data_IF_507453551992
#
_entry.id   IF_507453551992
#
_cell.length_a   1.000
_cell.length_b   1.000
_cell.length_c   1.000
_cell.angle_alpha   90.00
_cell.angle_beta   90.00
_cell.angle_gamma   90.00
#
_symmetry.space_group_name_H-M   'P 1'
#
loop_
_entity.id
_entity.type
_entity.pdbx_description
1 polymer ?
#
# COMPACT_ATOMS: atom_id res chain seq x y z
N UNK A 1 -43.10 -47.79 -28.87
CA UNK A 1 -42.76 -48.11 -27.59
C UNK A 1 -41.65 -47.21 -27.22
N UNK A 2 -41.82 -46.37 -26.03
CA UNK A 2 -40.91 -44.80 -26.32
C UNK A 2 -40.00 -45.33 -24.90
N UNK A 3 -38.72 -45.66 -24.93
CA UNK A 3 -38.38 -45.89 -23.38
C UNK A 3 -37.66 -43.89 -23.09
N UNK A 4 -38.52 -43.27 -22.68
CA UNK A 4 -37.34 -42.40 -21.62
C UNK A 4 -36.56 -42.52 -21.21
N UNK A 5 -35.28 -42.37 -21.19
CA UNK A 5 -34.37 -43.01 -20.31
C UNK A 5 -34.03 -41.14 -19.40
N UNK A 6 -34.62 -41.72 -18.34
CA UNK A 6 -34.46 -40.26 -16.88
C UNK A 6 -33.06 -40.60 -16.55
N UNK A 7 -32.05 -38.82 -17.10
CA UNK A 7 -30.88 -39.49 -16.35
C UNK A 7 -30.70 -38.96 -15.17
N UNK A 8 -30.42 -39.83 -14.22
CA UNK A 8 -30.14 -39.35 -12.85
C UNK A 8 -29.64 -38.22 -11.85
N UNK A 9 -30.12 -38.09 -11.17
CA UNK A 9 -29.91 -36.53 -10.32
C UNK A 9 -28.36 -36.11 -10.05
N UNK A 10 -27.78 -37.32 -10.22
CA UNK A 10 -26.28 -37.32 -9.97
C UNK A 10 -25.44 -36.63 -10.96
N UNK A 11 -25.53 -37.30 -11.81
CA UNK A 11 -25.04 -36.64 -13.58
C UNK A 11 -25.76 -35.06 -14.05
N UNK A 12 -26.46 -34.35 -13.55
CA UNK A 12 -27.44 -33.25 -14.03
C UNK A 12 -26.17 -32.40 -12.56
N UNK A 13 -26.04 -32.45 -11.37
CA UNK A 13 -25.49 -31.93 -10.44
C UNK A 13 -23.78 -31.55 -11.00
N UNK A 14 -23.16 -32.78 -11.29
CA UNK A 14 -21.86 -32.67 -11.90
C UNK A 14 -21.64 -32.06 -13.00
N UNK A 15 -22.52 -32.04 -14.09
CA UNK A 15 -22.84 -30.92 -15.52
C UNK A 15 -22.85 -29.68 -14.88
N UNK A 16 -23.59 -29.41 -13.68
CA UNK A 16 -23.87 -28.26 -13.36
C UNK A 16 -22.69 -27.43 -12.72
N UNK A 17 -22.19 -28.15 -12.09
CA UNK A 17 -21.06 -27.39 -11.16
C UNK A 17 -20.06 -27.12 -12.44
N UNK A 18 -19.44 -28.55 -13.21
CA UNK A 18 -18.79 -28.12 -14.32
C UNK A 18 -19.07 -27.19 -15.57
N UNK A 19 -20.20 -26.62 -15.80
CA UNK A 19 -20.69 -25.21 -16.31
C UNK A 19 -20.59 -24.37 -15.81
N UNK A 20 -20.97 -24.32 -14.46
CA UNK A 20 -20.07 -22.52 -13.97
C UNK A 20 -18.89 -22.84 -13.74
N UNK A 21 -18.02 -23.67 -13.55
CA UNK A 21 -16.31 -23.50 -13.51
C UNK A 21 -15.94 -23.11 -14.98
N UNK A 22 -16.67 -23.44 -16.25
CA UNK A 22 -16.00 -23.05 -17.38
C UNK A 22 -16.57 -21.52 -17.36
N UNK A 23 -17.92 -21.06 -17.30
CA UNK A 23 -18.43 -19.82 -17.60
C UNK A 23 -18.01 -18.80 -16.67
N UNK A 24 -17.29 -18.96 -15.54
CA UNK A 24 -16.15 -18.38 -14.78
C UNK A 24 -15.06 -17.70 -15.41
N UNK A 25 -14.80 -18.72 -15.93
CA UNK A 25 -12.89 -18.45 -17.32
C UNK A 25 -13.51 -17.81 -18.59
N UNK A 26 -14.95 -17.72 -18.66
CA UNK A 26 -15.05 -17.48 -20.11
C UNK A 26 -15.56 -15.77 -20.57
N UNK A 27 -16.28 -15.35 -19.17
CA UNK A 27 -16.74 -14.41 -19.42
C UNK A 27 -16.10 -12.65 -18.88
N UNK A 28 -16.42 -11.74 -20.08
CA UNK A 28 -16.09 -10.54 -19.51
C UNK A 28 -16.76 -9.72 -18.47
N UNK A 29 -16.20 -9.16 -18.05
CA UNK A 29 -17.03 -8.88 -16.57
C UNK A 29 -17.78 -7.33 -16.60
N UNK A 30 -17.91 -7.16 -17.88
CA UNK A 30 -19.06 -5.95 -18.14
C UNK A 30 -20.72 -6.21 -18.58
N UNK A 31 -20.81 -7.32 -18.14
CA UNK A 31 -22.10 -7.46 -18.27
C UNK A 31 -23.39 -8.12 -17.26
N UNK A 32 -22.57 -7.11 -15.83
CA UNK A 32 -23.42 -7.44 -14.42
C UNK A 32 -24.11 -5.74 -14.11
N UNK A 33 -23.99 -4.90 -15.07
CA UNK A 33 -24.26 -3.60 -14.85
C UNK A 33 -25.03 -3.49 -15.83
N UNK A 34 -26.98 -4.03 -15.72
CA UNK A 34 -28.22 -2.99 -15.56
C UNK A 34 -29.29 -4.30 -15.60
N UNK A 35 -29.97 -4.60 -14.72
CA UNK A 35 -31.59 -4.02 -14.56
C UNK A 35 -32.06 -4.74 -13.13
N UNK A 36 -31.96 -3.53 -12.15
CA UNK A 36 -33.13 -3.84 -11.29
C UNK A 36 -33.85 -2.10 -11.31
N UNK A 37 -35.36 -2.39 -11.67
CA UNK A 37 -36.15 -1.01 -11.16
C UNK A 37 -36.90 -1.58 -10.08
N UNK A 38 -36.62 -0.72 -8.95
CA UNK A 38 -37.77 -0.27 -8.13
C UNK A 38 -38.78 -1.33 -7.22
N UNK A 39 -37.96 -1.19 -5.94
CA UNK A 39 -39.25 -1.78 -4.99
C UNK A 39 -38.00 -1.08 -3.79
N UNK A 40 -38.96 0.09 -2.68
CA UNK A 40 -38.87 0.80 -1.74
C UNK A 40 -38.62 -0.07 -0.56
N UNK A 41 -38.11 -0.60 -0.15
CA UNK A 41 -37.47 -1.90 1.54
C UNK A 41 -36.09 -0.60 1.43
N UNK A 42 -36.60 -0.46 3.06
CA UNK A 42 -34.66 0.49 3.90
C UNK A 42 -33.93 -0.85 3.52
N UNK A 43 -33.22 -1.22 2.74
CA UNK A 43 -32.19 -2.06 2.77
C UNK A 43 -30.57 -0.90 3.48
N UNK A 44 -30.61 -1.58 4.73
CA UNK A 44 -29.12 -1.40 5.15
C UNK A 44 -27.88 -1.71 3.65
N UNK A 45 -27.45 -0.74 3.63
CA UNK A 45 -26.26 -0.48 2.72
C UNK A 45 -25.54 -1.91 3.18
N UNK A 46 -25.30 -3.19 2.64
CA UNK A 46 -24.16 -3.93 2.64
C UNK A 46 -23.04 -3.14 2.29
N UNK A 47 -22.15 -3.04 2.97
CA UNK A 47 -20.85 -2.33 3.39
C UNK A 47 -20.36 -3.68 2.25
N UNK A 48 -19.65 -2.88 0.99
CA UNK A 48 -19.14 -3.78 0.12
C UNK A 48 -17.64 -3.81 1.10
N UNK A 49 -17.15 -4.95 1.25
CA UNK A 49 -16.09 -5.44 2.10
C UNK A 49 -15.16 -4.80 0.80
N UNK A 50 -14.05 -3.77 1.25
CA UNK A 50 -13.34 -3.19 0.55
C UNK A 50 -11.76 -4.44 0.70
N UNK A 51 -11.53 -4.75 -0.09
CA UNK A 51 -10.00 -5.64 -0.32
C UNK A 51 -9.40 -5.04 0.79
N UNK A 52 -8.45 -5.98 1.90
CA UNK A 52 -7.45 -5.40 2.48
C UNK A 52 -6.50 -5.12 1.92
N UNK A 53 -5.60 -3.83 1.71
CA UNK A 53 -4.64 -3.78 0.72
C UNK A 53 -3.15 -4.00 1.68
N UNK A 54 -2.59 -4.83 1.01
CA UNK A 54 -1.10 -5.20 1.55
C UNK A 54 -0.08 -5.03 0.60
N UNK A 55 0.55 -3.60 1.59
CA UNK A 55 1.40 -2.69 0.45
C UNK A 55 3.04 -2.94 1.53
N UNK A 56 3.48 -2.73 0.29
CA UNK A 56 5.18 -3.31 0.36
C UNK A 56 6.05 -1.51 -0.21
N UNK A 57 6.42 -0.97 1.09
CA UNK A 57 6.81 0.69 0.58
C UNK A 57 8.49 -0.07 0.71
N UNK A 58 9.13 1.04 -0.31
CA UNK A 58 10.57 0.94 -1.10
C UNK A 58 10.69 2.77 -0.96
N UNK A 59 12.02 2.76 0.07
CA UNK A 59 12.75 3.92 0.01
C UNK A 59 13.51 4.15 -1.55
N UNK A 60 12.86 4.36 -2.50
CA UNK A 60 13.66 4.68 -4.02
C UNK A 60 14.02 6.22 -4.08
N UNK A 61 14.02 7.23 -2.85
CA UNK A 61 14.36 8.62 -2.97
C UNK A 61 15.94 8.41 -2.54
N UNK A 62 15.82 8.33 -1.46
CA UNK A 62 17.04 8.19 -1.00
C UNK A 62 18.41 7.01 -1.19
N UNK A 63 17.97 6.48 -1.79
CA UNK A 63 18.68 5.09 -2.79
C UNK A 63 18.55 5.22 -3.90
N UNK A 64 19.17 5.04 -5.06
CA UNK A 64 18.57 4.41 -6.18
C UNK A 64 18.51 3.07 -6.73
N UNK A 65 17.37 2.24 -6.97
CA UNK A 65 17.05 0.97 -7.56
C UNK A 65 17.23 0.89 -8.96
N UNK A 66 17.65 -0.02 -9.37
CA UNK A 66 17.40 -0.23 -10.97
C UNK A 66 16.09 -0.74 -11.16
N UNK A 67 15.35 -0.57 -12.75
CA UNK A 67 13.90 -1.21 -13.25
C UNK A 67 14.88 -2.54 -12.80
N UNK A 68 15.35 -3.53 -12.82
CA UNK A 68 15.38 -4.92 -12.96
C UNK A 68 15.47 -5.17 -11.24
N UNK A 69 15.84 -3.69 -10.35
CA UNK A 69 16.26 -4.20 -9.14
C UNK A 69 14.40 -4.73 -8.29
N UNK A 70 13.54 -3.31 -9.03
CA UNK A 70 12.58 -2.91 -8.59
C UNK A 70 12.07 -3.97 -9.07
N UNK A 71 11.55 -4.54 -10.33
CA UNK A 71 10.74 -5.74 -10.80
C UNK A 71 11.36 -6.99 -10.06
N UNK A 72 12.05 -7.00 -9.62
CA UNK A 72 12.47 -8.38 -8.97
C UNK A 72 11.55 -8.31 -7.75
N UNK A 73 11.52 -7.05 -7.04
CA UNK A 73 10.84 -6.98 -5.70
C UNK A 73 9.66 -7.36 -6.09
N UNK A 74 8.98 -6.67 -7.26
CA UNK A 74 7.61 -6.90 -8.16
C UNK A 74 7.31 -8.57 -8.13
N UNK A 75 8.11 -9.17 -8.51
CA UNK A 75 7.85 -10.60 -8.70
C UNK A 75 7.74 -11.82 -7.33
N UNK A 76 8.82 -10.99 -6.12
CA UNK A 76 8.03 -11.49 -4.37
C UNK A 76 7.19 -10.85 -4.13
N UNK A 77 6.49 -9.56 -4.35
CA UNK A 77 5.24 -9.14 -4.48
C UNK A 77 4.32 -10.01 -4.72
N UNK A 78 4.20 -10.49 -6.23
CA UNK A 78 3.54 -11.03 -6.59
C UNK A 78 3.21 -12.22 -6.11
N UNK A 79 4.25 -12.62 -5.85
CA UNK A 79 4.57 -14.44 -5.33
C UNK A 79 3.75 -14.70 -4.24
N UNK A 80 3.98 -13.30 -3.17
CA UNK A 80 3.49 -13.53 -1.57
C UNK A 80 2.41 -12.48 -1.64
N UNK A 81 1.31 -12.64 -2.63
CA UNK A 81 0.03 -12.08 -2.48
C UNK A 81 0.07 -10.64 -2.35
N UNK A 82 1.13 -9.45 -2.44
CA UNK A 82 0.73 -8.38 -1.80
C UNK A 82 0.12 -7.56 -3.27
N UNK A 83 -0.69 -6.12 -3.09
CA UNK A 83 -1.12 -6.14 -3.72
C UNK A 83 -0.70 -4.35 -4.50
N UNK A 84 0.10 -3.91 -3.89
CA UNK A 84 1.03 -2.59 -3.79
C UNK A 84 2.13 -2.77 -3.70
N UNK A 85 2.62 -2.22 -4.94
CA UNK A 85 4.36 -1.09 -4.13
C UNK A 85 3.87 0.23 -3.77
N UNK A 86 4.34 0.87 -2.83
CA UNK A 86 4.66 2.20 -2.41
C UNK A 86 6.20 2.82 -2.65
N UNK A 87 6.23 3.38 -3.81
CA UNK A 87 7.52 3.58 -4.33
C UNK A 87 7.59 5.25 -3.90
N UNK A 88 9.04 5.66 -3.20
CA UNK A 88 8.93 6.65 -2.57
C UNK A 88 10.40 6.79 -3.35
N UNK A 89 9.83 7.67 -4.25
CA UNK A 89 10.72 8.40 -5.19
C UNK A 89 11.27 9.76 -5.02
N UNK A 90 10.38 10.92 -4.29
CA UNK A 90 11.22 11.85 -3.47
C UNK A 90 10.67 11.62 -2.06
N UNK A 91 12.17 11.59 -1.63
CA UNK A 91 12.16 11.34 -0.10
C UNK A 91 13.83 11.52 0.64
N UNK A 92 13.95 12.71 1.09
CA UNK A 92 15.00 13.32 0.54
C UNK A 92 15.96 13.67 -0.71
N UNK A 93 16.20 12.34 -1.31
CA UNK A 93 16.60 12.25 -3.00
C UNK A 93 15.31 12.53 -3.67
N UNK A 94 15.81 12.79 -4.64
CA UNK A 94 14.60 12.86 -6.10
C UNK A 94 15.01 11.97 -6.98
N UNK A 95 14.25 11.15 -7.47
CA UNK A 95 15.00 9.85 -8.25
C UNK A 95 14.43 9.71 -9.33
N UNK A 96 13.46 10.13 -9.77
CA UNK A 96 12.56 10.12 -11.17
C UNK A 96 12.19 10.96 -11.27
N UNK A 97 12.90 11.35 -12.39
CA UNK A 97 12.28 12.50 -13.71
C UNK A 97 11.96 12.02 -14.64
N UNK A 98 10.81 13.29 -14.69
CA UNK A 98 9.77 13.17 -16.27
C UNK A 98 10.17 13.74 -17.37
N UNK A 99 10.10 13.55 -18.36
CA UNK A 99 10.30 14.11 -19.64
C UNK A 99 10.45 15.85 -19.55
N UNK A 100 8.83 16.25 -19.00
CA UNK A 100 8.86 17.39 -19.08
C UNK A 100 9.10 17.67 -17.77
N UNK A 101 9.95 18.29 -16.62
CA UNK A 101 9.96 18.67 -15.39
C UNK A 101 9.72 20.31 -15.29
N UNK A 102 9.22 21.34 -16.80
CA UNK A 102 9.16 22.78 -16.49
C UNK A 102 8.04 22.78 -15.12
N UNK A 103 8.51 23.88 -14.05
CA UNK A 103 7.50 24.29 -13.47
C UNK A 103 7.24 25.85 -13.52
N UNK A 104 6.25 26.56 -12.70
CA UNK A 104 5.92 27.49 -12.77
C UNK A 104 5.36 27.64 -11.52
N UNK A 105 6.54 29.08 -10.48
CA UNK A 105 6.38 29.30 -9.43
C UNK A 105 5.63 30.91 -9.45
N UNK A 106 4.99 31.49 -8.68
CA UNK A 106 4.72 32.92 -8.61
C UNK A 106 4.16 33.78 -10.05
N UNK A 107 4.28 32.76 -10.82
CA UNK A 107 4.31 33.29 -12.47
C UNK A 107 5.49 33.57 -13.20
N UNK A 108 6.22 32.93 -12.67
CA UNK A 108 8.13 32.47 -13.21
C UNK A 108 7.80 31.35 -13.87
N UNK A 109 8.29 30.62 -14.89
CA UNK A 109 8.85 29.69 -15.84
C UNK A 109 10.24 29.17 -15.47
N UNK A 110 10.28 27.91 -14.89
CA UNK A 110 11.66 27.39 -14.63
C UNK A 110 11.43 25.90 -15.62
N UNK A 111 12.39 26.27 -16.79
CA UNK A 111 12.76 25.73 -17.80
C UNK A 111 13.07 24.04 -17.66
N UNK A 112 12.44 23.03 -18.06
CA UNK A 112 12.28 21.41 -17.71
C UNK A 112 13.99 20.57 -17.69
N UNK A 113 14.71 21.53 -18.50
CA UNK A 113 16.24 20.80 -18.02
C UNK A 113 16.86 21.70 -17.06
N UNK A 114 16.91 22.82 -16.79
CA UNK A 114 17.47 23.59 -15.64
C UNK A 114 16.91 22.96 -14.50
N UNK A 115 15.30 22.58 -14.49
CA UNK A 115 15.01 22.30 -13.25
C UNK A 115 15.71 20.72 -12.82
N UNK A 116 15.84 20.05 -14.24
CA UNK A 116 16.49 18.52 -14.18
C UNK A 116 17.79 18.45 -13.67
N UNK A 117 18.55 19.36 -14.08
CA UNK A 117 19.68 19.84 -13.56
C UNK A 117 19.95 20.05 -11.93
N UNK A 118 19.13 20.78 -11.92
CA UNK A 118 19.04 21.40 -10.12
C UNK A 118 18.76 20.49 -9.62
N UNK A 119 18.14 19.48 -9.99
CA UNK A 119 17.62 18.28 -9.36
C UNK A 119 18.74 17.40 -9.03
N UNK A 120 19.15 16.68 -9.99
CA UNK A 120 20.33 16.12 -10.29
C UNK A 120 21.44 15.83 -9.47
N UNK A 121 21.87 17.89 -9.25
CA UNK A 121 22.81 18.51 -8.67
C UNK A 121 22.39 17.54 -7.05
N UNK A 122 21.36 17.99 -5.98
CA UNK A 122 21.00 18.17 -5.15
C UNK A 122 21.18 16.62 -5.01
N UNK A 123 20.67 15.75 -5.81
CA UNK A 123 20.80 14.03 -5.49
C UNK A 123 22.39 13.83 -5.61
N UNK A 124 23.36 14.21 -5.76
CA UNK A 124 25.02 14.68 -5.42
C UNK A 124 24.97 14.69 -3.67
N UNK A 125 24.29 15.26 -3.16
CA UNK A 125 24.73 15.67 -1.94
C UNK A 125 24.18 14.81 -0.49
N UNK A 126 24.57 15.29 0.63
CA UNK A 126 23.47 15.06 1.79
C UNK A 126 23.67 13.58 1.78
N UNK A 127 24.92 12.40 1.28
CA UNK A 127 24.71 11.23 1.67
C UNK A 127 24.00 10.41 0.78
N UNK A 128 23.34 10.72 -0.87
CA UNK A 128 22.99 10.28 -1.61
C UNK A 128 24.01 9.81 -2.33
N UNK A 129 25.00 10.56 -2.75
CA UNK A 129 26.12 9.34 -3.38
C UNK A 129 26.34 8.44 -3.61
N UNK A 130 27.32 8.10 -4.01
CA UNK A 130 27.92 6.81 -4.17
C UNK A 130 26.99 5.70 -4.81
N UNK A 131 26.78 4.38 -4.17
CA UNK A 131 25.99 3.16 -4.95
C UNK A 131 24.80 4.04 -4.29
N UNK A 132 24.05 4.84 -4.41
CA UNK A 132 23.11 5.47 -4.18
C UNK A 132 22.89 6.69 -5.56
N UNK A 133 23.45 6.81 -6.12
CA UNK A 133 23.97 7.38 -7.54
C UNK A 133 22.86 7.05 -8.69
N UNK A 134 22.09 7.84 -9.03
CA UNK A 134 21.16 7.58 -10.22
C UNK A 134 19.87 7.76 -10.30
N UNK A 135 19.32 7.97 -11.19
CA UNK A 135 17.36 8.36 -11.38
C UNK A 135 16.62 7.69 -12.47
N UNK A 136 15.63 7.53 -12.47
CA UNK A 136 14.55 6.71 -12.93
C UNK A 136 14.36 7.65 -13.88
N UNK A 137 14.31 7.18 -15.37
CA UNK A 137 13.61 7.94 -16.44
C UNK A 137 12.13 7.46 -16.21
N UNK A 138 11.23 8.95 -17.27
CA UNK A 138 10.04 8.27 -17.57
C UNK A 138 9.72 6.83 -17.84
N UNK A 139 10.83 6.69 -18.73
CA UNK A 139 10.62 5.76 -19.53
C UNK A 139 10.84 4.28 -19.10
N UNK A 140 11.71 4.51 -17.67
CA UNK A 140 11.97 3.27 -16.82
C UNK A 140 10.89 2.88 -15.80
N UNK A 141 9.77 4.06 -15.20
CA UNK A 141 9.24 4.09 -14.62
C UNK A 141 7.99 3.91 -15.27
N UNK A 142 7.62 3.72 -16.37
CA UNK A 142 6.65 3.34 -17.41
C UNK A 142 6.73 1.65 -17.36
N UNK A 143 7.99 1.14 -17.59
CA UNK A 143 8.31 -0.23 -17.52
C UNK A 143 7.77 -0.95 -16.18
N UNK A 144 8.33 0.09 -14.79
CA UNK A 144 8.39 -0.60 -13.85
C UNK A 144 6.70 -0.71 -13.33
N UNK A 145 5.81 0.51 -14.07
CA UNK A 145 4.09 0.73 -14.21
C UNK A 145 3.51 -0.58 -14.64
N UNK A 146 3.77 -1.04 -16.27
CA UNK A 146 3.73 -2.23 -16.42
C UNK A 146 3.73 -3.53 -16.09
N UNK A 147 5.10 -3.54 -16.13
CA UNK A 147 5.29 -4.25 -14.96
C UNK A 147 4.56 -5.37 -14.25
N UNK A 148 4.28 -4.26 -12.90
CA UNK A 148 3.61 -4.32 -11.94
C UNK A 148 2.79 -4.28 -12.38
N UNK A 149 1.72 -3.65 -12.91
CA UNK A 149 0.17 -3.89 -13.64
C UNK A 149 0.01 -5.53 -14.31
N UNK A 150 1.22 -5.85 -14.94
CA UNK A 150 0.95 -7.50 -15.67
C UNK A 150 0.88 -8.10 -14.58
N UNK A 151 1.91 -8.31 -12.98
CA UNK A 151 2.10 -9.10 -12.17
C UNK A 151 0.63 -8.89 -11.34
N UNK A 152 -0.26 -7.93 -11.62
CA UNK A 152 -1.41 -7.54 -10.50
C UNK A 152 -0.98 -6.75 -9.13
N UNK A 153 0.06 -6.46 -9.25
CA UNK A 153 0.54 -4.90 -8.21
C UNK A 153 0.48 -4.03 -8.67
N UNK A 154 -0.16 -3.14 -7.97
CA UNK A 154 -0.71 -1.88 -8.36
C UNK A 154 0.57 -1.02 -7.25
N UNK A 155 1.22 0.30 -8.56
CA UNK A 155 2.08 1.43 -8.06
C UNK A 155 1.06 2.54 -6.91
N UNK A 156 1.64 2.68 -5.90
CA UNK A 156 1.72 3.38 -4.85
C UNK A 156 2.15 4.50 -4.35
N UNK A 157 2.86 6.04 -5.69
CA UNK A 157 4.00 6.83 -5.45
C UNK A 157 3.84 7.45 -4.71
N UNK A 158 5.08 7.89 -3.89
CA UNK A 158 5.19 9.20 -3.05
C UNK A 158 6.27 9.92 -2.85
N UNK A 159 6.00 11.34 -2.82
CA UNK A 159 6.78 12.34 -2.98
C UNK A 159 6.51 13.12 -1.11
N UNK A 160 7.34 12.70 -0.81
CA UNK A 160 7.44 13.54 0.91
C UNK A 160 7.31 14.64 0.59
N UNK A 161 6.69 15.48 1.29
CA UNK A 161 6.29 16.54 1.80
C UNK A 161 5.53 17.45 2.89
N UNK A 162 5.91 18.36 3.96
CA UNK A 162 7.02 19.17 3.68
C UNK A 162 8.26 19.07 4.36
N UNK A 163 8.26 17.49 4.72
CA UNK A 163 9.67 16.97 4.97
C UNK A 163 10.51 16.21 4.12
N UNK A 164 11.46 16.16 4.18
CA UNK A 164 12.56 14.88 3.57
C UNK A 164 12.75 15.64 2.19
N UNK A 165 12.52 17.18 1.98
CA UNK A 165 12.50 17.51 0.58
C UNK A 165 14.35 17.37 0.69
N UNK A 166 15.24 17.49 0.95
CA UNK A 166 16.61 17.64 0.38
C UNK A 166 16.64 18.19 -0.47
N UNK A 167 16.51 17.47 -1.68
CA UNK A 167 17.35 17.69 -3.18
C UNK A 167 16.01 18.65 -3.78
N UNK A 168 14.50 18.62 -3.43
CA UNK A 168 13.60 19.54 -3.80
C UNK A 168 14.02 20.97 -3.34
N UNK A 169 14.58 21.21 -2.19
CA UNK A 169 15.29 22.27 -1.58
C UNK A 169 16.68 22.59 -2.17
N UNK A 170 17.03 21.85 -2.43
CA UNK A 170 18.29 22.87 -3.54
C UNK A 170 18.32 22.75 -4.77
N UNK A 171 17.28 22.38 -5.43
CA UNK A 171 16.96 22.56 -6.59
C UNK A 171 15.86 23.96 -6.46
N UNK A 172 15.36 23.98 -5.90
CA UNK A 172 14.97 25.66 -5.19
C UNK A 172 15.56 26.42 -5.20
N UNK A 173 16.56 25.97 -4.26
CA UNK A 173 17.82 26.95 -4.40
C UNK A 173 18.65 27.26 -5.11
N UNK A 174 18.94 26.43 -6.08
CA UNK A 174 20.00 26.20 -7.52
C UNK A 174 18.79 27.13 -8.64
N UNK A 175 17.97 27.14 -8.38
CA UNK A 175 16.99 27.59 -9.32
C UNK A 175 16.83 28.95 -9.28
N UNK A 176 16.93 29.86 -8.08
CA UNK A 176 17.10 31.02 -7.15
C UNK A 176 15.44 31.13 -7.47
N UNK A 177 14.64 29.94 -7.16
CA UNK A 177 13.14 30.66 -6.77
C UNK A 177 12.55 31.66 -5.54
N UNK A 178 13.69 31.58 -4.39
CA UNK A 178 13.90 32.32 -3.17
C UNK A 178 12.86 32.10 -2.29
N UNK A 179 12.42 30.56 -2.29
CA UNK A 179 11.70 29.97 -1.18
C UNK A 179 12.62 29.74 -0.13
N UNK A 180 11.56 29.81 1.11
CA UNK A 180 12.27 29.48 2.45
C UNK A 180 12.26 27.68 2.62
N UNK A 181 13.39 27.33 3.39
CA UNK A 181 13.71 25.94 3.75
C UNK A 181 14.47 26.25 5.03
N UNK A 182 14.18 24.97 5.97
CA UNK A 182 14.55 24.10 7.31
C UNK A 182 15.27 23.58 7.19
N UNK A 183 16.32 22.97 8.04
CA UNK A 183 16.98 22.04 8.44
C UNK A 183 16.39 21.34 9.69
N UNK A 184 15.88 20.03 9.38
CA UNK A 184 14.85 19.47 10.87
C UNK A 184 15.93 18.69 11.68
N UNK A 185 16.61 18.15 11.06
CA UNK A 185 18.16 17.38 11.54
C UNK A 185 19.04 17.13 11.27
N UNK A 186 19.87 17.42 11.77
CA UNK A 186 21.33 17.75 10.83
C UNK A 186 22.18 16.33 11.70
N UNK A 187 22.31 15.14 10.62
CA UNK A 187 22.92 14.04 11.07
C UNK A 187 24.25 13.69 10.45
N UNK A 188 24.96 14.55 11.43
CA UNK A 188 26.59 14.21 10.99
C UNK A 188 27.36 13.40 10.70
N UNK A 189 26.73 11.38 10.92
CA UNK A 189 27.42 10.68 10.54
C UNK A 189 27.26 10.05 9.41
N UNK A 190 26.67 10.74 8.57
CA UNK A 190 27.10 10.10 6.91
C UNK A 190 25.93 10.00 6.55
N UNK A 191 24.60 9.74 7.08
CA UNK A 191 22.94 10.31 6.91
C UNK A 191 22.61 11.24 6.17
N UNK A 192 21.35 11.28 5.31
CA UNK A 192 20.69 12.05 5.12
C UNK A 192 20.27 12.96 5.96
N UNK A 193 20.24 14.66 6.15
CA UNK A 193 19.76 15.47 7.06
C UNK A 193 18.53 15.38 6.65
N UNK A 194 17.34 15.64 7.33
CA UNK A 194 16.26 16.05 6.71
C UNK A 194 15.91 17.58 7.12
N UNK A 195 15.41 17.75 5.43
CA UNK A 195 15.37 19.24 5.31
C UNK A 195 13.60 19.64 4.78
N UNK A 196 13.24 20.13 5.18
CA UNK A 196 11.78 20.73 5.29
C UNK A 196 11.45 22.06 4.33
N UNK A 197 10.39 22.34 3.38
CA UNK A 197 10.64 24.14 3.03
C UNK A 197 9.34 24.24 4.27
N UNK A 198 9.69 25.64 3.92
CA UNK A 198 9.26 26.24 5.36
C UNK A 198 7.33 26.30 5.05
N UNK A 199 6.61 25.45 5.66
CA UNK A 199 4.62 25.73 5.20
C UNK A 199 4.83 26.88 5.46
N UNK A 200 5.36 28.49 6.04
CA UNK A 200 4.80 29.89 6.04
C UNK A 200 5.15 30.33 5.39
N UNK A 201 6.09 29.90 4.55
CA UNK A 201 6.61 30.87 3.06
C UNK A 201 6.13 30.40 2.14
N UNK A 202 5.14 31.22 1.16
CA UNK A 202 4.16 30.84 0.16
C UNK A 202 5.01 30.85 -0.99
N UNK A 203 6.22 31.25 -1.14
CA UNK A 203 7.31 30.64 -2.62
C UNK A 203 7.91 29.17 -2.16
N UNK A 204 8.06 28.93 -1.14
CA UNK A 204 8.38 27.53 -1.57
C UNK A 204 7.54 26.47 -1.36
N UNK A 205 6.29 26.98 -0.41
CA UNK A 205 4.86 25.97 -0.94
C UNK A 205 4.40 25.96 -2.50
N UNK A 206 4.51 26.77 -2.89
CA UNK A 206 4.00 26.74 -4.49
C UNK A 206 4.67 25.80 -5.30
N UNK A 207 6.31 26.18 -5.22
CA UNK A 207 7.24 25.09 -5.53
C UNK A 207 7.11 23.97 -5.70
N UNK A 208 7.13 23.27 -3.55
CA UNK A 208 7.21 21.82 -3.94
C UNK A 208 5.48 21.10 -4.22
N UNK A 209 4.08 22.46 -4.33
CA UNK A 209 2.91 22.12 -4.86
C UNK A 209 2.89 21.76 -6.37
N UNK A 210 3.84 22.79 -7.08
CA UNK A 210 4.16 22.94 -8.61
C UNK A 210 5.17 21.46 -9.14
N UNK A 211 5.83 20.79 -8.01
CA UNK A 211 6.27 19.24 -8.43
C UNK A 211 5.61 18.44 -8.11
N UNK A 212 4.34 18.59 -7.14
CA UNK A 212 3.84 17.43 -6.52
C UNK A 212 2.96 17.40 -7.75
N UNK A 213 1.97 18.31 -8.42
CA UNK A 213 1.37 18.41 -9.42
C UNK A 213 1.63 17.39 -10.45
N UNK A 214 3.08 17.43 -10.70
CA UNK A 214 3.75 16.79 -11.81
C UNK A 214 3.72 15.61 -11.77
N UNK A 215 4.35 15.57 -10.70
CA UNK A 215 3.78 13.88 -10.38
C UNK A 215 2.48 12.79 -10.57
N UNK A 216 1.85 14.21 -9.68
CA UNK A 216 0.16 13.40 -9.70
C UNK A 216 -0.22 13.11 -10.73
N UNK A 217 -0.05 14.07 -11.68
CA UNK A 217 -0.26 13.95 -12.77
C UNK A 217 -0.53 12.92 -13.83
N UNK A 218 1.07 12.72 -13.38
CA UNK A 218 1.87 11.60 -14.54
C UNK A 218 0.79 10.24 -14.05
N UNK A 219 0.90 10.08 -12.42
CA UNK A 219 0.85 8.76 -12.29
C UNK A 219 -0.97 8.77 -12.36
N UNK A 220 -1.52 9.69 -11.87
CA UNK A 220 -3.05 9.46 -12.48
C UNK A 220 -3.38 9.10 -13.78
N UNK A 221 -2.45 9.69 -14.61
CA UNK A 221 -2.17 9.10 -16.33
C UNK A 221 -1.73 8.11 -16.43
N UNK A 222 -1.11 7.29 -15.40
CA UNK A 222 -0.81 5.28 -15.65
C UNK A 222 -1.73 4.89 -14.40
N UNK A 223 -3.28 5.39 -14.39
CA UNK A 223 -3.87 4.89 -13.41
C UNK A 223 -3.64 4.65 -12.10
N UNK A 224 -2.67 5.00 -11.32
CA UNK A 224 -2.37 4.85 -9.65
C UNK A 224 -3.97 5.46 -8.99
N UNK A 225 -4.50 4.88 -7.99
CA UNK A 225 -5.13 5.27 -7.94
C UNK A 225 -5.11 5.83 -6.20
N UNK A 226 -3.80 6.00 -5.89
CA UNK A 226 -3.75 6.34 -4.26
C UNK A 226 -2.14 7.12 -4.77
N UNK A 227 -1.82 8.14 -4.01
CA UNK A 227 -0.69 8.85 -3.93
C UNK A 227 -0.40 9.39 -2.22
N UNK A 228 0.67 8.90 -2.01
CA UNK A 228 1.45 9.37 -0.77
C UNK A 228 1.73 10.66 -0.66
N UNK A 229 1.96 11.35 -0.08
CA UNK A 229 2.51 12.81 0.30
C UNK A 229 3.47 12.62 1.27
N UNK A 230 3.54 11.84 2.36
CA UNK A 230 4.44 12.07 3.27
C UNK A 230 3.50 12.83 4.76
N UNK A 231 4.09 13.64 4.50
CA UNK A 231 3.63 14.80 5.17
C UNK A 231 4.45 13.98 7.26
N UNK A 232 5.14 13.68 6.92
CA UNK A 232 6.20 13.44 8.13
C UNK A 232 7.30 14.04 8.79
N UNK A 233 7.67 13.95 9.89
CA UNK A 233 8.84 14.62 10.52
C UNK A 233 9.35 16.23 10.26
N UNK A 234 8.25 16.56 9.58
CA UNK A 234 8.31 18.15 9.60
C UNK A 234 8.92 19.32 10.09
N UNK A 235 9.34 18.93 11.18
CA UNK A 235 9.96 19.96 12.23
C UNK A 235 8.87 21.02 12.62
N UNK A 236 7.69 20.72 13.27
CA UNK A 236 6.36 21.67 13.83
C UNK A 236 6.39 22.29 15.28
N UNK A 237 5.81 23.35 15.10
CA UNK A 237 6.00 24.34 16.27
C UNK A 237 4.88 24.73 16.43
N UNK A 238 4.33 25.67 17.14
CA UNK A 238 2.95 26.29 17.07
C UNK A 238 2.99 27.48 16.34
N UNK A 239 3.86 27.65 15.66
CA UNK A 239 4.12 29.01 15.01
C UNK A 239 4.09 29.13 13.17
N UNK A 240 4.39 27.49 13.02
CA UNK A 240 4.00 27.02 11.46
C UNK A 240 2.77 26.30 11.24
N UNK A 241 2.30 25.12 11.94
CA UNK A 241 1.30 24.07 12.68
C UNK A 241 0.14 24.40 11.82
N UNK A 242 -0.31 25.79 11.43
CA UNK A 242 -1.85 25.84 10.87
C UNK A 242 -1.28 26.09 9.48
N UNK A 243 -0.47 26.88 9.34
CA UNK A 243 0.27 26.67 7.79
C UNK A 243 0.68 25.80 7.04
N UNK A 244 1.22 24.42 7.86
CA UNK A 244 1.34 22.96 7.74
C UNK A 244 0.67 22.41 7.55
N UNK A 245 -1.00 22.23 8.75
CA UNK A 245 -2.04 21.88 8.09
C UNK A 245 -2.93 22.47 6.95
N UNK A 246 -2.83 23.62 6.35
CA UNK A 246 -2.80 23.81 5.46
C UNK A 246 -2.65 23.69 3.71
N UNK A 247 -1.08 23.63 4.34
CA UNK A 247 -0.33 22.80 2.75
C UNK A 247 -0.69 21.42 3.05
N UNK A 248 -1.09 20.60 3.62
CA UNK A 248 -1.59 19.47 3.65
C UNK A 248 -3.08 19.09 2.92
N UNK A 249 -3.69 20.31 3.28
CA UNK A 249 -4.95 19.92 2.93
C UNK A 249 -4.89 20.41 1.27
N UNK A 250 -4.22 21.81 0.90
CA UNK A 250 -3.88 21.91 -0.30
C UNK A 250 -3.17 20.92 -1.33
N UNK A 251 -1.86 20.16 -0.43
CA UNK A 251 -1.81 18.84 -1.06
C UNK A 251 -2.65 17.86 -1.61
N UNK A 252 -3.39 17.48 -0.67
CA UNK A 252 -4.64 16.66 -0.85
C UNK A 252 -5.54 16.89 -1.88
N UNK A 253 -6.11 18.72 -1.81
CA UNK A 253 -6.61 18.65 -3.14
C UNK A 253 -6.41 18.64 -4.58
N UNK A 254 -4.84 18.38 -4.55
CA UNK A 254 -4.24 18.35 -5.74
C UNK A 254 -4.27 16.59 -6.18
N UNK A 255 -3.93 15.97 -5.76
CA UNK A 255 -4.25 14.67 -5.53
C UNK A 255 -5.59 13.93 -5.59
N UNK A 256 -7.10 15.01 -5.38
CA UNK A 256 -8.48 14.51 -5.53
C UNK A 256 -8.49 14.95 -6.33
N UNK A 257 -8.18 16.21 -6.98
CA UNK A 257 -8.26 16.33 -8.00
C UNK A 257 -7.87 15.91 -9.60
N UNK A 258 -7.10 14.87 -9.46
CA UNK A 258 -6.32 13.45 -10.30
C UNK A 258 -7.04 12.43 -10.09
N UNK A 259 -8.62 12.45 -9.08
CA UNK A 259 -9.42 11.57 -9.33
C UNK A 259 -8.32 9.81 -8.07
N UNK A 260 -7.32 10.39 -7.20
CA UNK A 260 -6.61 9.48 -6.24
C UNK A 260 -7.32 9.57 -5.13
N UNK A 261 -6.98 8.84 -4.01
CA UNK A 261 -7.01 8.81 -2.69
C UNK A 261 -5.51 9.46 -2.04
N UNK A 262 -5.46 10.30 -1.37
CA UNK A 262 -4.49 10.74 -0.45
C UNK A 262 -3.48 9.53 0.66
N UNK A 263 -2.70 9.62 1.01
CA UNK A 263 -1.83 8.92 1.68
C UNK A 263 -0.98 10.07 2.73
N UNK A 264 -0.69 9.49 4.05
CA UNK A 264 -0.11 10.41 4.64
C UNK A 264 0.58 9.78 6.04
N UNK A 265 1.48 10.42 6.33
CA UNK A 265 1.83 9.78 7.77
C UNK A 265 1.39 10.11 9.19
N UNK A 266 1.01 10.03 10.48
CA UNK A 266 0.29 10.78 11.31
C UNK A 266 0.82 11.38 12.27
N UNK A 267 2.55 11.21 12.09
CA UNK A 267 3.08 12.03 13.08
C UNK A 267 3.07 14.06 12.91
N UNK A 268 2.75 14.15 11.95
CA UNK A 268 2.59 15.86 11.78
C UNK A 268 1.39 16.19 11.57
N UNK A 269 -0.25 14.76 11.71
CA UNK A 269 -1.26 14.81 11.48
C UNK A 269 -2.10 15.60 12.82
N UNK A 270 -2.42 16.41 13.05
CA UNK A 270 -2.78 16.37 14.74
C UNK A 270 -2.11 15.26 15.55
N UNK A 271 -0.86 16.58 15.88
CA UNK A 271 -0.02 15.76 16.38
C UNK A 271 -0.17 16.47 18.32
N UNK A 272 -0.38 15.61 19.14
CA UNK A 272 -0.80 15.82 20.42
C UNK A 272 -0.71 16.88 21.07
N UNK A 273 0.21 17.37 21.29
CA UNK A 273 1.19 18.37 21.57
C UNK A 273 0.29 19.95 21.61
N UNK A 274 -0.26 19.94 19.75
CA UNK A 274 -0.91 20.81 18.98
C UNK A 274 -2.84 20.75 19.54
N UNK A 275 -2.96 19.73 19.75
CA UNK A 275 -4.82 19.22 19.40
C UNK A 275 -5.44 20.21 20.45
N UNK A 276 -4.65 19.89 21.56
CA UNK A 276 -5.01 21.28 22.75
C UNK A 276 -5.00 22.66 22.17
N UNK A 277 -4.15 23.25 22.09
CA UNK A 277 -3.58 24.49 22.23
C UNK A 277 -4.32 25.44 20.75
N UNK A 278 -4.11 24.08 19.70
CA UNK A 278 -4.84 24.89 18.74
C UNK A 278 -5.89 24.13 18.00
N UNK A 279 -6.80 23.95 18.28
CA UNK A 279 -8.45 23.32 18.05
C UNK A 279 -9.12 23.80 16.91
N UNK A 280 -8.88 24.80 16.52
CA UNK A 280 -9.28 25.64 15.15
C UNK A 280 -8.77 25.22 13.48
N UNK A 281 -7.17 24.46 14.17
CA UNK A 281 -6.19 23.31 12.63
C UNK A 281 -7.06 22.17 12.62
N UNK A 282 -7.09 22.29 11.44
CA UNK A 282 -8.27 21.07 10.91
C UNK A 282 -7.35 20.26 9.20
N UNK A 283 -7.63 18.97 9.26
CA UNK A 283 -7.08 18.05 8.30
C UNK A 283 -8.63 17.10 7.80
N UNK A 284 -8.20 17.33 5.93
CA UNK A 284 -9.33 16.66 5.34
C UNK A 284 -9.50 15.28 5.96
N UNK A 285 -10.41 14.93 6.22
CA UNK A 285 -10.53 13.18 7.12
C UNK A 285 -10.61 12.18 5.62
N UNK A 286 -10.88 12.72 4.64
CA UNK A 286 -10.43 12.07 3.28
C UNK A 286 -9.49 11.32 3.43
N UNK A 287 -7.99 12.19 3.52
CA UNK A 287 -6.41 11.61 3.82
C UNK A 287 -6.86 10.38 5.04
N UNK A 288 -6.27 9.11 3.89
CA UNK A 288 -5.79 7.72 4.54
C UNK A 288 -3.84 7.82 5.68
N UNK A 289 -4.88 7.67 6.69
CA UNK A 289 -3.67 7.72 7.29
C UNK A 289 -2.64 6.11 7.51
N UNK A 290 -1.25 6.94 7.29
CA UNK A 290 -0.18 5.81 7.50
C UNK A 290 -0.04 5.43 8.68
N UNK A 291 -0.69 5.16 9.56
CA UNK A 291 -0.38 5.25 11.21
C UNK A 291 0.85 4.31 11.58
N UNK A 292 1.89 4.77 11.80
CA UNK A 292 3.69 4.25 12.27
C UNK A 292 4.18 4.36 13.73
N UNK A 293 3.24 5.49 14.32
CA UNK A 293 4.01 5.79 15.60
C UNK A 293 3.53 6.12 16.41
N UNK A 294 3.37 6.31 18.19
CA UNK A 294 2.32 6.76 18.70
C UNK A 294 2.78 8.12 19.52
N UNK A 295 4.33 8.56 18.74
CA UNK A 295 5.09 9.61 19.27
C UNK A 295 4.13 10.79 18.62
N UNK A 296 4.30 11.72 19.40
CA UNK A 296 3.60 12.97 19.00
C UNK A 296 2.39 13.49 18.60
N UNK A 297 1.94 11.93 18.04
CA UNK A 297 0.65 11.76 17.10
C UNK A 297 -1.02 11.54 17.84
N UNK A 298 -1.96 11.92 17.79
CA UNK A 298 -3.24 11.40 18.69
C UNK A 298 -3.52 10.00 18.67
N UNK A 299 -3.87 8.95 19.17
CA UNK A 299 -4.25 7.80 19.00
C UNK A 299 -5.11 7.45 17.88
N UNK A 300 -4.87 6.16 17.45
CA UNK A 300 -5.70 5.31 16.52
C UNK A 300 -7.20 5.54 16.30
N UNK A 301 -7.56 5.57 18.00
CA UNK A 301 -8.83 5.68 18.38
C UNK A 301 -9.38 7.13 17.88
N UNK A 302 -8.91 8.12 18.39
CA UNK A 302 -8.86 9.25 18.35
C UNK A 302 -8.73 9.61 16.86
N UNK A 303 -7.90 9.60 15.93
CA UNK A 303 -8.06 9.29 14.40
C UNK A 303 -9.76 8.86 13.68
N UNK A 304 -9.89 7.39 13.99
CA UNK A 304 -11.31 6.59 13.89
C UNK A 304 -11.88 7.85 14.28
N UNK A 305 -12.10 7.92 15.55
CA UNK A 305 -13.46 9.17 16.03
C UNK A 305 -13.65 10.75 14.85
N UNK A 306 -12.30 10.78 14.10
CA UNK A 306 -12.29 12.11 13.78
C UNK A 306 -13.04 11.64 12.29
N UNK A 307 -13.15 10.48 11.66
CA UNK A 307 -13.65 9.85 10.71
C UNK A 307 -12.65 9.40 9.43
N UNK A 308 -11.42 9.67 10.13
CA UNK A 308 -10.06 9.12 8.94
C UNK A 308 -9.79 7.74 8.91
N UNK A 309 -9.68 7.00 8.04
CA UNK A 309 -9.71 5.47 7.53
C UNK A 309 -7.59 5.51 8.00
N UNK A 310 -7.28 4.09 8.74
CA UNK A 310 -6.11 4.08 9.06
C UNK A 310 -5.23 3.00 7.71
N UNK A 311 -3.98 2.90 7.81
CA UNK A 311 -3.33 1.84 6.89
C UNK A 311 -2.46 1.79 7.85
N UNK A 312 -2.41 0.41 8.64
CA UNK A 312 -1.50 -0.14 9.53
C UNK A 312 -0.09 0.16 8.95
N UNK A 313 0.95 1.30 9.59
CA UNK A 313 1.63 1.06 9.10
C UNK A 313 3.07 1.17 10.24
N UNK A 314 2.71 0.02 11.03
CA UNK A 314 3.20 -0.08 12.61
C UNK A 314 5.05 0.13 12.10
N UNK A 315 5.52 0.89 13.51
CA UNK A 315 7.05 1.05 13.00
C UNK A 315 8.09 0.08 13.87
N UNK A 316 7.21 -1.13 14.10
CA UNK A 316 8.07 -2.29 14.26
C UNK A 316 8.06 -3.10 13.64
N UNK A 317 7.65 -2.73 12.27
CA UNK A 317 7.83 -3.46 10.86
C UNK A 317 9.28 -3.10 9.92
N UNK A 318 9.68 -1.93 10.64
CA UNK A 318 10.57 -1.01 9.77
C UNK A 318 12.08 -1.75 9.36
N UNK A 319 12.44 -2.16 8.13
CA UNK A 319 13.94 -2.19 8.17
C UNK A 319 14.80 -1.57 7.41
N UNK A 320 15.58 -0.93 8.15
CA UNK A 320 16.94 0.18 7.40
C UNK A 320 17.96 -0.58 6.87
N UNK A 321 18.02 -0.05 5.33
CA UNK A 321 18.27 -0.83 4.14
C UNK A 321 19.66 -0.60 4.61
N UNK A 322 20.78 -1.80 4.79
CA UNK A 322 22.05 -1.52 4.91
C UNK A 322 22.96 -0.68 5.78
N UNK A 323 22.11 -0.44 6.63
CA UNK A 323 22.92 0.73 7.39
C UNK A 323 23.57 -0.27 8.73
N UNK A 324 25.06 0.03 8.99
CA UNK A 324 26.07 -0.52 10.28
C UNK A 324 26.51 1.04 10.39
N UNK A 325 26.80 2.24 9.92
CA UNK A 325 26.89 3.34 10.47
C UNK A 325 26.62 3.41 11.55
N UNK A 326 25.37 3.26 12.06
CA UNK A 326 24.10 3.69 13.27
C UNK A 326 24.32 2.18 14.27
N UNK A 327 25.57 1.60 14.19
CA UNK A 327 25.24 0.63 15.02
C UNK A 327 25.20 0.98 16.75
N UNK A 328 25.57 2.37 17.03
CA UNK A 328 25.45 2.98 18.40
C UNK A 328 23.91 3.88 18.33
N UNK A 329 23.26 4.28 17.07
CA UNK A 329 22.28 5.41 17.32
C UNK A 329 20.50 4.38 16.89
N UNK A 330 20.81 3.78 15.98
CA UNK A 330 19.70 2.79 16.05
C UNK A 330 19.31 1.68 16.77
N UNK A 331 18.62 1.59 18.13
CA UNK A 331 18.04 1.25 18.47
C UNK A 331 17.92 -0.46 18.26
N UNK A 332 18.50 -1.48 18.20
CA UNK A 332 17.81 -2.49 17.48
C UNK A 332 16.93 -3.07 17.10
N UNK A 333 15.67 -2.41 17.56
CA UNK A 333 14.56 -2.15 16.77
C UNK A 333 14.52 -2.50 15.53
N UNK A 334 15.52 -1.64 14.40
CA UNK A 334 15.30 -1.34 13.33
C UNK A 334 15.92 -2.49 12.76
N UNK A 335 16.90 -3.13 13.42
CA UNK A 335 17.43 -4.38 12.82
C UNK A 335 16.67 -5.31 12.03
N UNK A 336 17.64 -5.91 10.87
CA UNK A 336 16.63 -7.31 10.54
C UNK A 336 16.04 -8.26 10.85
N UNK A 337 16.86 -8.67 12.12
CA UNK A 337 16.26 -9.86 12.94
C UNK A 337 14.99 -9.12 13.35
N UNK A 338 15.64 -7.57 14.13
CA UNK A 338 14.31 -7.31 14.66
C UNK A 338 12.71 -7.08 13.88
N UNK A 339 12.75 -6.51 12.43
CA UNK A 339 11.96 -6.66 11.77
C UNK A 339 11.46 -7.90 11.28
N UNK A 340 12.16 -9.28 11.13
CA UNK A 340 11.78 -10.35 10.95
C UNK A 340 11.11 -10.73 12.23
N UNK A 341 11.15 -10.79 13.03
CA UNK A 341 10.58 -11.36 14.46
C UNK A 341 9.62 -10.62 14.87
N UNK A 342 9.34 -9.40 14.54
CA UNK A 342 7.69 -8.87 14.61
C UNK A 342 6.77 -9.07 13.62
N UNK A 343 7.54 -8.85 12.44
CA UNK A 343 6.72 -9.84 10.90
C UNK A 343 5.83 -10.86 11.44
N UNK A 344 6.89 -12.22 12.16
CA UNK A 344 6.09 -13.16 12.60
C UNK A 344 5.77 -13.80 14.00
N UNK A 345 5.65 -12.88 14.40
CA UNK A 345 4.92 -12.58 15.79
C UNK A 345 3.33 -11.32 15.82
N UNK A 346 3.78 -10.33 15.17
CA UNK A 346 2.42 -8.99 15.17
C UNK A 346 1.41 -8.99 13.95
N UNK A 347 0.45 -9.45 14.01
CA UNK A 347 -1.02 -9.49 12.73
C UNK A 347 -1.11 -8.22 12.16
N UNK A 348 -1.24 -8.41 10.93
CA UNK A 348 -1.19 -6.77 10.12
C UNK A 348 -2.36 -6.24 10.84
N UNK A 349 -3.43 -6.89 11.81
CA UNK A 349 -4.38 -5.82 11.43
C UNK A 349 -3.80 -5.44 12.95
N UNK A 350 -2.83 -5.50 13.85
CA UNK A 350 -2.75 -4.72 14.96
C UNK A 350 -2.18 -3.77 14.84
N UNK A 351 -3.08 -2.54 14.92
CA UNK A 351 -2.51 -1.31 14.75
C UNK A 351 -2.01 -0.79 16.07
N UNK A 352 -0.97 0.27 16.20
CA UNK A 352 -0.21 0.71 17.70
C UNK A 352 -1.21 1.13 18.34
N UNK A 353 -0.88 1.15 19.80
CA UNK A 353 -1.56 1.85 21.08
C UNK A 353 -3.25 1.20 20.55
N UNK A 354 -3.71 0.42 20.10
CA UNK A 354 -5.43 0.18 19.76
C UNK A 354 -5.66 -1.35 20.25
N UNK A 355 -6.96 -0.59 21.31
CA UNK A 355 -7.20 -1.85 21.95
C UNK A 355 -8.88 -2.20 21.26
N UNK A 356 -9.43 -1.66 20.24
CA UNK A 356 -10.76 -1.48 19.64
C UNK A 356 -11.03 -2.20 18.36
N UNK A 357 -12.23 -2.83 17.84
CA UNK A 357 -12.38 -3.87 17.30
C UNK A 357 -12.42 -3.50 15.55
N UNK A 358 -12.21 -2.14 15.61
CA UNK A 358 -12.11 -1.88 14.11
C UNK A 358 -10.91 -1.92 13.38
N UNK A 359 -10.88 -2.57 11.90
CA UNK A 359 -9.88 -3.27 11.31
C UNK A 359 -9.06 -1.94 10.23
N UNK A 360 -8.16 -2.32 9.88
CA UNK A 360 -7.40 -1.07 8.93
C UNK A 360 -7.47 -1.23 7.75
N UNK A 361 -7.96 -0.61 6.90
CA UNK A 361 -7.89 -0.97 5.32
C UNK A 361 -6.34 -1.69 4.96
N UNK A 362 -5.69 -1.94 5.68
CA UNK A 362 -4.73 -2.66 5.26
C UNK A 362 -3.49 -2.28 6.04
N UNK A 363 -2.12 -3.02 5.05
CA UNK A 363 -0.72 -2.83 6.28
C UNK A 363 -0.08 -2.57 5.69
N UNK A 364 1.19 -1.98 5.88
CA UNK A 364 2.29 -1.39 5.27
C UNK A 364 3.84 -1.72 6.03
N UNK A 365 4.45 -2.92 5.10
CA UNK A 365 5.49 -3.52 5.22
C UNK A 365 6.66 -2.24 4.71
N UNK A 366 7.88 -1.52 5.75
CA UNK A 366 8.71 -0.69 4.76
C UNK A 366 9.79 -1.26 5.15
N UNK A 367 10.70 -1.02 3.87
CA UNK A 367 12.59 -1.10 3.53
C UNK A 367 12.72 0.51 3.29
N UNK A 368 13.55 1.15 4.32
CA UNK A 368 13.81 2.75 4.39
C UNK A 368 15.33 2.41 4.18
N UNK A 369 15.78 3.62 3.63
CA UNK A 369 17.50 3.53 3.26
C UNK A 369 18.19 5.13 4.05
N UNK A 370 17.96 4.73 4.77
CA UNK A 370 18.37 5.75 5.81
C UNK A 370 20.44 5.58 5.77
N UNK A 371 20.64 4.20 4.99
CA UNK A 371 22.35 4.38 4.42
C UNK A 371 22.15 4.43 3.22
N UNK A 372 22.25 5.54 2.56
CA UNK A 372 21.67 4.94 0.75
C UNK A 372 22.95 4.43 -0.09
N UNK A 373 24.31 4.69 0.66
CA UNK A 373 25.58 4.32 0.10
C UNK A 373 26.22 2.72 0.25
N UNK A 374 24.69 2.08 0.73
CA UNK A 374 25.26 0.29 0.68
C UNK A 374 24.41 -0.10 0.03
N UNK A 375 25.32 -1.13 -1.33
CA UNK A 375 24.49 -2.16 -1.77
C UNK A 375 23.27 -2.66 -1.27
N UNK A 376 22.52 -3.04 -2.14
CA UNK A 376 21.28 -3.28 -2.62
C UNK A 376 21.39 -4.96 -2.93
N UNK A 377 21.81 -5.37 -3.70
CA UNK A 377 22.40 -6.29 -4.27
C UNK A 377 23.52 -7.32 -3.74
N UNK A 378 24.87 -6.43 -3.28
CA UNK A 378 26.25 -7.04 -2.61
C UNK A 378 26.48 -6.22 -1.54
N UNK A 379 25.77 -4.96 -1.04
CA UNK A 379 25.38 -4.80 0.70
C UNK A 379 24.79 -5.77 1.35
N UNK A 380 25.43 -5.20 3.01
CA UNK A 380 24.72 -6.61 4.30
C UNK A 380 23.74 -5.44 4.60
N UNK A 381 22.71 -6.52 5.37
CA UNK A 381 21.90 -5.42 5.72
C UNK A 381 22.45 -5.68 7.33
N UNK A 382 21.91 -4.74 8.65
CA UNK A 382 22.40 -4.60 9.85
C UNK A 382 22.34 -5.96 10.24
N UNK A 383 23.49 -6.02 11.22
CA UNK A 383 23.78 -7.62 11.74
C UNK A 383 24.05 -9.14 11.20
N UNK A 384 23.17 -8.77 9.81
CA UNK A 384 23.00 -10.15 8.82
C UNK A 384 24.38 -10.60 8.04
N UNK A 385 25.25 -10.88 8.55
CA UNK A 385 26.49 -11.20 7.76
C UNK A 385 26.45 -12.13 6.56
N UNK A 386 25.47 -13.01 6.47
CA UNK A 386 26.00 -14.20 5.53
C UNK A 386 24.76 -13.86 4.32
N UNK A 387 23.79 -12.70 4.19
CA UNK A 387 22.49 -12.12 3.49
C UNK A 387 23.23 -10.95 3.14
N UNK A 388 22.57 -10.55 1.74
CA UNK A 388 22.74 -9.34 1.20
C UNK A 388 21.54 -8.58 1.57
N UNK A 389 21.34 -7.07 0.86
CA UNK A 389 20.23 -6.43 1.53
C UNK A 389 18.45 -7.24 0.74
N UNK A 390 19.57 -7.27 -0.42
CA UNK A 390 18.41 -8.08 -1.60
C UNK A 390 17.58 -9.33 -0.62
N UNK A 391 18.60 -10.40 0.15
CA UNK A 391 17.72 -11.30 0.65
C UNK A 391 17.16 -10.98 1.42
N UNK A 392 17.49 -10.14 2.62
CA UNK A 392 17.02 -9.84 3.70
C UNK A 392 15.35 -8.75 3.15
N UNK A 393 15.29 -8.11 2.57
CA UNK A 393 14.41 -7.74 1.93
C UNK A 393 13.00 -8.52 1.51
N UNK A 394 13.44 -9.56 0.94
CA UNK A 394 12.70 -10.82 0.25
C UNK A 394 12.69 -11.90 1.48
N UNK A 395 12.87 -11.56 1.97
CA UNK A 395 12.92 -12.67 3.51
C UNK A 395 11.91 -11.73 4.19
N UNK A 396 11.59 -10.85 4.46
CA UNK A 396 10.55 -9.47 5.40
C UNK A 396 9.33 -10.21 4.58
N UNK A 397 9.33 -9.40 3.31
CA UNK A 397 8.33 -9.94 2.26
C UNK A 397 7.39 -11.51 2.56
N UNK A 398 8.80 -12.44 2.13
CA UNK A 398 7.66 -12.85 2.75
C UNK A 398 7.11 -13.72 4.00
N UNK A 399 7.97 -12.92 5.02
CA UNK A 399 7.69 -13.60 6.60
C UNK A 399 6.50 -12.40 6.88
N UNK A 400 6.14 -11.60 6.11
CA UNK A 400 4.71 -10.81 6.62
C UNK A 400 3.40 -11.81 6.16
N UNK A 401 3.71 -12.25 4.57
CA UNK A 401 2.91 -13.22 4.13
C UNK A 401 2.14 -14.43 4.68
N UNK A 402 3.30 -15.32 5.43
CA UNK A 402 3.43 -16.63 5.56
C UNK A 402 2.72 -16.54 7.37
N UNK A 403 3.14 -15.34 8.08
CA UNK A 403 2.84 -15.48 9.27
C UNK A 403 0.71 -14.77 9.31
N UNK A 404 0.83 -13.94 8.05
CA UNK A 404 -0.85 -13.78 7.75
C UNK A 404 -1.37 -14.14 7.24
N UNK A 405 -1.57 -15.50 7.27
CA UNK A 405 -2.38 -16.24 5.95
C UNK A 405 -3.73 -16.10 5.66
N UNK A 406 -4.61 -15.44 6.44
CA UNK A 406 -6.02 -15.18 5.78
C UNK A 406 -5.84 -13.73 5.04
N UNK A 407 -5.02 -12.93 5.30
CA UNK A 407 -4.83 -11.54 4.14
C UNK A 407 -4.45 -11.88 2.79
N UNK A 408 -2.87 -12.77 3.25
CA UNK A 408 -2.25 -12.95 2.37
C UNK A 408 -2.15 -13.87 1.06
N UNK A 409 -3.11 -15.10 1.37
CA UNK A 409 -3.40 -16.43 0.99
C UNK A 409 -4.25 -16.64 -0.15
N UNK A 410 -5.18 -15.14 -0.13
CA UNK A 410 -6.69 -15.51 -1.34
C UNK A 410 -7.23 -16.53 -0.76
N UNK A 411 -7.83 -16.65 0.87
CA UNK A 411 -8.53 -17.43 0.76
C UNK A 411 -9.85 -17.02 0.01
N UNK A 412 -10.45 -18.00 -1.02
CA UNK A 412 -11.78 -17.61 -1.64
C UNK A 412 -12.66 -17.93 -0.74
N UNK A 413 -13.60 -17.26 -0.06
CA UNK A 413 -14.89 -17.76 0.64
C UNK A 413 -15.89 -18.66 -0.41
N UNK A 414 -15.84 -19.34 -0.29
CA UNK A 414 -16.79 -19.88 -0.98
C UNK A 414 -18.59 -20.08 0.05
N UNK A 415 -19.05 -19.23 0.22
CA UNK A 415 -20.41 -19.20 0.39
C UNK A 415 -21.60 -20.12 -0.03
N UNK A 416 -21.96 -21.36 0.09
CA UNK A 416 -23.07 -21.84 -0.69
C UNK A 416 -24.15 -21.94 0.01
N UNK A 417 -25.29 -21.53 -0.43
CA UNK A 417 -26.59 -21.39 0.19
C UNK A 417 -27.27 -22.33 -0.51
N UNK A 418 -28.05 -23.25 0.23
CA UNK A 418 -29.16 -24.42 -0.57
C UNK A 418 -30.93 -23.64 -0.38
N UNK A 419 -30.74 -23.03 -1.03
CA UNK A 419 -32.50 -22.97 -1.69
C UNK A 419 -32.93 -24.02 -2.15
N UNK A 420 -33.50 -24.88 -1.91
CA UNK A 420 -34.67 -25.72 -2.30
C UNK A 420 -34.56 -26.38 -4.06
N UNK A 421 -33.96 -25.49 -4.52
CA UNK A 421 -34.03 -25.50 -5.99
C UNK A 421 -32.82 -25.71 -6.50
N UNK A 422 -31.45 -24.84 -5.97
CA UNK A 422 -30.23 -24.61 -6.22
C UNK A 422 -28.85 -24.37 -5.26
N UNK A 423 -27.65 -24.71 -5.59
CA UNK A 423 -26.63 -24.37 -4.69
C UNK A 423 -26.37 -22.79 -5.51
N UNK A 424 -26.30 -22.06 -4.60
CA UNK A 424 -25.40 -20.84 -5.27
C UNK A 424 -23.83 -20.97 -4.94
N UNK A 425 -22.95 -20.32 -5.69
CA UNK A 425 -21.57 -20.55 -4.66
C UNK A 425 -21.01 -19.11 -5.38
N UNK A 426 -20.80 -18.43 -3.99
CA UNK A 426 -20.56 -16.73 -4.29
C UNK A 426 -18.63 -16.98 -4.14
N UNK A 427 -17.67 -16.88 -5.02
CA UNK A 427 -16.64 -16.48 -5.13
C UNK A 427 -16.28 -15.11 -4.99
N UNK A 428 -15.68 -14.84 -3.58
CA UNK A 428 -15.11 -13.88 -3.07
C UNK A 428 -13.55 -13.49 -3.27
N UNK A 429 -12.68 -12.52 -3.65
CA UNK A 429 -11.34 -12.93 -3.93
C UNK A 429 -10.68 -11.70 -4.95
N UNK A 430 -9.58 -11.63 -4.99
CA UNK A 430 -8.97 -10.52 -5.30
C UNK A 430 -8.84 -11.04 -6.89
N UNK A 431 -9.15 -9.95 -7.78
CA UNK A 431 -9.31 -10.49 -9.53
C UNK A 431 -8.19 -10.77 -9.89
N UNK A 432 -7.71 -11.84 -10.68
CA UNK A 432 -6.01 -12.07 -10.94
C UNK A 432 -5.55 -13.47 -9.98
N UNK A 433 -5.90 -13.51 -8.95
CA UNK A 433 -4.80 -15.02 -8.46
C UNK A 433 -5.96 -16.19 -8.71
N UNK A 434 -4.59 -17.30 -8.73
CA UNK A 434 -4.99 -18.67 -8.67
C UNK A 434 -5.84 -18.91 -7.36
N UNK A 435 -7.00 -19.26 -7.56
CA UNK A 435 -7.61 -19.77 -6.05
C UNK A 435 -7.55 -21.37 -6.25
N UNK A 436 -7.12 -22.16 -5.26
CA UNK A 436 -7.26 -23.40 -5.23
C UNK A 436 -8.16 -23.81 -4.32
N UNK A 437 -9.37 -24.59 -4.76
CA UNK A 437 -10.53 -24.51 -4.18
C UNK A 437 -10.36 -26.10 -3.48
N UNK A 438 -10.45 -26.33 -2.10
CA UNK A 438 -10.32 -27.44 -1.74
C UNK A 438 -11.90 -27.59 -0.42
N UNK A 439 -12.56 -28.40 -1.36
CA UNK A 439 -14.07 -28.78 -1.43
C UNK A 439 -13.48 -29.66 -0.11
N UNK A 440 -13.49 -29.33 1.38
CA UNK A 440 -13.72 -30.17 2.61
C UNK A 440 -15.04 -30.42 2.83
N UNK A 441 -15.47 -31.79 2.33
CA UNK A 441 -16.71 -32.73 2.78
C UNK A 441 -18.39 -31.43 3.12
N UNK A 442 -18.60 -31.96 2.07
CA UNK A 442 -20.37 -31.50 2.38
C UNK A 442 -20.97 -32.67 2.85
N UNK A 443 -21.54 -32.38 3.93
CA UNK A 443 -22.09 -32.87 5.11
C UNK A 443 -23.50 -32.79 4.56
N UNK A 444 -24.52 -33.18 3.74
CA UNK A 444 -25.81 -33.39 3.30
C UNK A 444 -26.83 -34.31 4.70
N UNK A 445 -27.17 -32.94 5.63
CA UNK A 445 -27.95 -33.51 6.65
C UNK A 445 -29.33 -33.79 5.54
N UNK A 446 -29.31 -35.10 5.50
CA UNK A 446 -30.67 -35.49 5.44
C UNK A 446 -32.07 -36.37 6.18
N UNK A 447 -33.05 -34.85 6.39
CA UNK A 447 -34.12 -34.91 7.40
C UNK A 447 -35.03 -35.81 7.50
N UNK A 448 -35.43 -37.02 7.39
CA UNK A 448 -36.24 -38.04 6.80
C UNK A 448 -37.50 -37.99 8.07
N UNK A 449 -38.27 -37.04 7.73
CA UNK A 449 -39.37 -36.84 7.94
C UNK A 449 -40.90 -38.18 7.93
N UNK A 450 -40.72 -38.97 8.97
CA UNK A 450 -41.91 -39.83 8.67
C UNK A 450 -43.23 -39.49 8.92
N UNK A 451 -44.09 -40.13 8.12
CA UNK A 451 -45.25 -40.52 8.14
C UNK A 451 -45.58 -41.09 9.02
N UNK A 452 -46.56 -41.19 10.15
CA UNK A 452 -47.04 -41.78 11.12
C UNK A 452 -47.54 -43.21 10.68
N UNK A 453 -46.76 -44.57 10.55
CA UNK A 453 -47.72 -45.59 10.38
C UNK A 453 -47.61 -46.86 9.32
N UNK A 454 -45.39 -46.81 9.32
CA UNK A 454 -44.79 -48.06 7.99
C UNK A 454 -44.13 -48.09 9.12
N UNK A 455 -43.53 -49.75 9.69
CA UNK A 455 -42.53 -50.38 9.90
C UNK A 455 -41.30 -50.49 9.35
N UNK A 456 -40.05 -50.60 10.29
CA UNK A 456 -38.93 -50.74 10.15
C UNK A 456 -37.80 -49.96 9.35
N UNK A 457 -36.91 -49.41 10.06
CA UNK A 457 -35.73 -48.57 8.78
C UNK A 457 -35.17 -49.55 8.09
N UNK A 458 -35.12 -49.36 7.09
CA UNK A 458 -33.73 -49.25 6.06
C UNK A 458 -32.23 -48.14 6.36
N UNK A 459 -31.41 -48.55 6.87
CA UNK A 459 -30.26 -48.10 7.25
C UNK A 459 -29.50 -48.04 5.94
N UNK A 460 -29.96 -46.35 4.89
CA UNK A 460 -29.08 -45.86 4.15
C UNK A 460 -27.32 -45.57 4.15
N UNK A 461 -26.55 -46.21 3.78
CA UNK A 461 -24.70 -46.11 3.63
C UNK A 461 -24.61 -44.64 3.12
N UNK A 462 -24.16 -43.68 4.19
CA UNK A 462 -23.54 -42.45 3.19
C UNK A 462 -22.27 -42.64 2.72
N UNK A 463 -22.57 -42.76 1.27
CA UNK A 463 -21.07 -42.89 0.10
C UNK A 463 -20.35 -41.19 0.53
N UNK A 464 -19.25 -41.39 1.19
CA UNK A 464 -18.46 -40.33 0.77
C UNK A 464 -17.58 -40.25 -0.41
N UNK A 465 -17.83 -38.77 -1.85
CA UNK A 465 -17.28 -38.53 -2.80
C UNK A 465 -16.35 -37.62 -2.43
N UNK A 466 -14.62 -38.19 -2.54
CA UNK A 466 -14.03 -37.20 -2.47
C UNK A 466 -13.41 -36.99 -4.05
N UNK A 467 -13.52 -36.02 -4.56
CA UNK A 467 -12.47 -35.91 -5.97
C UNK A 467 -11.49 -35.20 -5.33
N UNK A 468 -10.10 -35.50 -5.89
CA UNK A 468 -9.15 -34.80 -6.04
C UNK A 468 -8.86 -34.19 -7.32
N UNK A 469 -8.79 -32.67 -7.42
CA UNK A 469 -8.56 -32.40 -9.10
C UNK A 469 -7.11 -32.44 -9.25
N UNK A 470 -5.87 -32.71 -9.95
CA UNK A 470 -5.16 -32.18 -10.61
C UNK A 470 -5.20 -30.54 -10.85
N UNK A 471 -3.71 -29.78 -10.30
CA UNK A 471 -3.19 -28.58 -10.44
C UNK A 471 -3.41 -28.28 -11.75
#
# INVERSE_FOLDING_TARGET
>A
MNQSQTRSPRKRLLSLILAVILMIGLLPISAFATSASAQAGEDKAATQDSEFLRIFHLDCGRKYFTVSEIKGIIDQLAENHYTHIQLAFGNDGLRFLLNNMSVTVNGTEYESDAVKTAIQSGNSGNGLAGAAAGVLTQSDMDAIIAYANKSGIKVIPMFNAPGHMYTAVNAMNTLGVGGKSNIISNLNDGRTSNWAVDPTDATAVAFAKALLQKYVTYFAGKGSTMFNIGADESGLDKDNYASYAKMVNDMNAIVKAAGMTTLAYNDGIYRAEFASSQPGVKFDNDIVICYWTEEKSISVAEFLSKGFKILNNNGDWYYVLGDYLYKAWLSPQWSYQSALSNLQSIPVTKMMGYTGTEQPMGSILCVWCDGPSVGYTTGYGYREKNQTNQQSVYNLIKAMAEYNPDYFTGKVKLSASDDATGVSVAVTGAKGQKATVEVKKITMGITITRKPGSGRPTRLAATTLCTRFPS
#
